data_IF_160546422135
#
_entry.id   IF_160546422135
#
_cell.length_a   1.000
_cell.length_b   1.000
_cell.length_c   1.000
_cell.angle_alpha   90.00
_cell.angle_beta   90.00
_cell.angle_gamma   90.00
#
_symmetry.space_group_name_H-M   'P 1'
#
loop_
_entity.id
_entity.type
_entity.pdbx_description
1 polymer ?
#
# COMPACT_ATOMS: atom_id res chain seq x y z
N UNK A 1 0.02 -24.66 25.52
CA UNK A 1 -0.73 -23.50 26.05
C UNK A 1 -0.35 -22.60 24.60
N UNK A 2 -0.92 -21.39 23.95
CA UNK A 2 -0.97 -20.43 23.20
C UNK A 2 0.33 -19.77 23.23
N UNK A 3 1.17 -19.87 21.64
CA UNK A 3 1.92 -19.41 21.01
C UNK A 3 1.04 -18.66 19.56
N UNK A 4 -0.12 -18.85 19.29
CA UNK A 4 -0.74 -18.19 18.55
C UNK A 4 -1.90 -16.86 18.82
N UNK A 5 -2.03 -17.01 19.90
CA UNK A 5 -2.52 -15.42 20.44
C UNK A 5 -1.36 -14.10 20.67
N UNK A 6 -0.06 -14.46 20.58
CA UNK A 6 0.78 -13.28 20.87
C UNK A 6 1.42 -12.70 19.57
N UNK A 7 1.15 -13.39 18.66
CA UNK A 7 1.53 -13.20 17.35
C UNK A 7 -0.02 -11.96 16.64
N UNK A 8 -0.94 -12.75 17.15
CA UNK A 8 -1.91 -11.98 16.09
C UNK A 8 -2.24 -10.32 16.92
N UNK A 9 -1.98 -10.33 18.07
CA UNK A 9 -1.61 -9.14 18.43
C UNK A 9 -0.81 -8.24 17.99
N UNK A 10 0.50 -8.77 17.89
CA UNK A 10 1.43 -7.81 17.19
C UNK A 10 1.01 -7.68 16.11
N UNK A 11 1.10 -8.38 14.94
CA UNK A 11 0.07 -8.05 13.52
C UNK A 11 -1.43 -7.59 13.76
N UNK A 12 -2.17 -7.56 14.24
CA UNK A 12 -3.02 -6.32 14.32
C UNK A 12 -2.38 -4.89 15.04
N UNK A 13 -1.52 -4.93 15.17
CA UNK A 13 -0.43 -3.53 15.90
C UNK A 13 -0.48 -3.21 14.93
N UNK A 14 0.63 -3.86 13.93
CA UNK A 14 1.41 -3.20 12.92
C UNK A 14 0.24 -2.80 11.97
N UNK A 15 -0.62 -3.15 11.38
CA UNK A 15 -2.10 -2.51 10.61
C UNK A 15 -2.40 -1.63 11.09
N UNK A 16 -2.57 -1.09 12.47
CA UNK A 16 -3.37 -0.06 13.03
C UNK A 16 -1.83 1.15 13.58
N UNK A 17 -0.65 0.52 13.35
CA UNK A 17 0.15 1.57 13.76
C UNK A 17 0.80 2.44 11.81
N UNK A 18 0.55 0.97 10.99
CA UNK A 18 0.65 1.59 9.54
C UNK A 18 -0.17 2.81 9.18
N UNK A 19 -1.54 2.40 9.16
CA UNK A 19 -2.48 2.87 9.15
C UNK A 19 -3.18 4.27 9.79
N UNK A 20 -2.34 4.83 10.86
CA UNK A 20 -2.06 6.19 11.48
C UNK A 20 -1.06 6.63 11.98
N UNK A 21 -0.02 6.12 10.40
CA UNK A 21 1.48 6.73 10.70
C UNK A 21 2.17 6.40 11.78
N UNK A 22 2.27 6.09 12.46
CA UNK A 22 2.60 5.77 13.86
C UNK A 22 4.23 4.87 13.60
N UNK A 23 5.18 5.62 12.75
CA UNK A 23 6.52 5.47 12.52
C UNK A 23 7.09 4.95 13.64
N UNK A 24 7.39 5.28 14.82
CA UNK A 24 8.38 5.05 15.22
C UNK A 24 7.79 3.60 16.47
N UNK A 25 6.53 3.54 16.39
CA UNK A 25 5.98 1.84 16.58
C UNK A 25 5.51 0.95 15.61
N UNK A 26 5.67 1.45 13.95
CA UNK A 26 6.12 0.91 13.29
C UNK A 26 7.55 -0.02 13.06
N UNK A 27 8.41 1.24 13.00
CA UNK A 27 10.25 0.68 13.41
C UNK A 27 10.53 -0.48 14.19
N UNK A 28 9.78 0.03 15.47
CA UNK A 28 10.32 -1.14 16.30
C UNK A 28 9.80 -2.21 16.46
N UNK A 29 8.31 -2.65 15.88
CA UNK A 29 7.68 -4.16 15.65
C UNK A 29 8.36 -4.56 14.45
N UNK A 30 8.88 -3.77 13.35
CA UNK A 30 9.90 -4.71 12.53
C UNK A 30 10.94 -4.97 12.51
N UNK A 31 12.15 -4.27 13.52
CA UNK A 31 13.17 -4.59 14.72
C UNK A 31 12.98 -5.88 15.23
N UNK A 32 11.41 -6.27 15.80
CA UNK A 32 11.38 -7.08 16.58
C UNK A 32 11.74 -8.62 15.45
N UNK A 33 11.90 -8.85 14.35
CA UNK A 33 11.47 -9.65 13.23
C UNK A 33 10.41 -10.62 13.28
N UNK A 34 9.77 -10.62 14.32
CA UNK A 34 8.37 -11.39 14.14
C UNK A 34 7.18 -11.09 13.69
N UNK A 35 7.36 -10.74 13.07
CA UNK A 35 5.87 -9.84 12.17
C UNK A 35 6.08 -10.21 10.90
N UNK A 36 5.15 -10.18 10.65
CA UNK A 36 4.80 -10.77 8.74
C UNK A 36 4.32 -9.47 8.18
N UNK A 37 5.01 -8.93 7.24
CA UNK A 37 5.02 -7.46 6.81
C UNK A 37 3.77 -7.37 5.90
N UNK A 38 3.19 -8.85 5.57
CA UNK A 38 2.27 -9.14 3.87
C UNK A 38 0.88 -9.59 4.62
N UNK A 39 1.05 -9.75 6.18
CA UNK A 39 -0.29 -9.98 6.54
C UNK A 39 -1.54 -9.67 6.44
N UNK A 40 -2.66 -10.54 5.65
CA UNK A 40 -3.62 -9.45 5.53
C UNK A 40 -5.13 -9.67 6.68
N UNK A 41 -6.18 -8.59 6.99
CA UNK A 41 -6.82 -8.38 7.81
C UNK A 41 -8.13 -8.89 7.28
N UNK A 42 -8.98 -8.55 7.66
CA UNK A 42 -10.22 -8.83 7.07
C UNK A 42 -10.63 -8.91 5.91
N UNK A 43 -10.11 -7.31 6.23
CA UNK A 43 -10.51 -6.68 4.37
C UNK A 43 -10.07 -7.50 3.51
N UNK A 44 -8.66 -8.01 3.52
CA UNK A 44 -7.54 -8.60 2.80
C UNK A 44 -6.39 -7.47 2.60
N UNK A 45 -6.12 -6.15 3.56
CA UNK A 45 -5.58 -5.11 3.56
C UNK A 45 -4.40 -5.56 4.10
N UNK A 46 -2.97 -5.21 3.75
CA UNK A 46 -1.49 -5.24 4.85
C UNK A 46 -1.51 -3.98 4.92
N UNK A 47 -0.53 -4.19 6.15
CA UNK A 47 0.10 -2.66 6.23
C UNK A 47 0.43 -1.74 5.57
N UNK A 48 0.83 -1.77 4.28
CA UNK A 48 1.44 -1.40 3.36
C UNK A 48 0.32 -0.70 2.67
N UNK A 49 -0.97 -1.88 2.69
CA UNK A 49 -2.16 -1.17 2.03
C UNK A 49 -2.82 0.24 2.72
N UNK A 50 -2.84 -0.15 4.16
CA UNK A 50 -3.26 1.08 5.06
C UNK A 50 -2.43 2.16 4.86
N UNK A 51 -1.28 2.32 4.91
CA UNK A 51 -0.49 3.12 4.59
C UNK A 51 -0.21 4.37 3.56
N UNK A 52 -0.73 3.69 2.53
CA UNK A 52 -0.64 3.98 1.63
C UNK A 52 -2.15 5.12 1.11
N UNK A 53 -2.84 3.76 1.33
CA UNK A 53 -4.29 4.72 1.40
C UNK A 53 -4.61 6.05 2.50
N UNK A 54 -3.64 5.65 3.55
CA UNK A 54 -3.95 7.41 4.38
C UNK A 54 -2.68 8.12 3.97
N UNK A 55 -1.85 8.00 3.24
CA UNK A 55 -1.10 8.93 2.44
C UNK A 55 0.55 9.10 3.72
N UNK A 56 0.80 8.08 4.52
CA UNK A 56 1.59 7.60 5.39
C UNK A 56 3.18 7.50 4.67
N UNK A 57 4.02 8.42 3.66
CA UNK A 57 5.41 8.26 3.62
C UNK A 57 6.23 7.62 4.14
N UNK A 58 6.22 8.01 5.52
CA UNK A 58 7.41 7.42 6.02
C UNK A 58 7.17 6.11 6.99
N UNK A 59 5.93 5.89 6.75
CA UNK A 59 5.75 4.60 6.94
C UNK A 59 5.96 3.38 6.00
N UNK A 60 5.04 3.87 4.58
CA UNK A 60 5.91 3.73 3.48
C UNK A 60 6.85 2.90 3.29
N UNK A 61 7.58 4.03 3.25
CA UNK A 61 9.25 3.70 3.04
C UNK A 61 9.82 3.04 4.06
N UNK A 62 9.19 2.66 5.06
CA UNK A 62 10.35 1.64 6.29
C UNK A 62 9.52 0.41 5.63
N UNK A 63 8.19 0.46 5.52
CA UNK A 63 7.85 -1.41 5.13
C UNK A 63 8.39 -1.34 3.82
N UNK A 64 8.34 -0.67 3.01
CA UNK A 64 9.22 -1.23 1.45
C UNK A 64 11.25 -1.36 1.87
N UNK A 65 11.83 -0.53 2.65
CA UNK A 65 13.60 -0.72 2.99
C UNK A 65 13.34 -2.34 3.73
N UNK A 66 12.20 -3.00 4.27
CA UNK A 66 12.38 -4.10 4.24
C UNK A 66 12.79 -5.13 3.90
N UNK A 67 12.56 -4.87 2.21
CA UNK A 67 12.64 -5.57 0.90
C UNK A 67 11.64 -7.07 0.67
N UNK A 68 11.20 -7.39 2.05
CA UNK A 68 10.16 -8.15 1.77
C UNK A 68 8.94 -8.09 1.36
N UNK A 69 8.51 -7.01 0.92
CA UNK A 69 6.74 -6.70 1.16
C UNK A 69 6.14 -6.78 -0.39
N UNK A 70 5.27 -7.69 -0.70
CA UNK A 70 5.01 -7.64 -1.94
C UNK A 70 3.72 -6.61 -1.90
N UNK A 71 4.24 -5.56 -3.09
CA UNK A 71 3.99 -4.29 -3.25
C UNK A 71 2.55 -4.11 -4.11
N UNK A 72 1.83 -5.37 -5.01
CA UNK A 72 1.05 -6.00 -5.19
C UNK A 72 -0.35 -6.22 -4.84
N UNK A 73 -0.11 -6.66 -3.78
CA UNK A 73 -1.04 -7.84 -2.72
C UNK A 73 -2.31 -6.54 -2.96
N UNK A 74 -3.55 -7.46 -3.64
CA UNK A 74 -4.77 -6.88 -3.89
C UNK A 74 -5.71 -7.13 -2.09
N UNK A 75 -6.50 -6.14 -1.98
CA UNK A 75 -7.29 -6.12 -0.68
C UNK A 75 -8.80 -6.97 -1.42
N UNK A 76 -9.77 -7.31 -0.50
CA UNK A 76 -10.77 -7.57 -1.04
C UNK A 76 -11.99 -7.17 -2.04
N UNK A 77 -11.12 -5.72 -2.60
CA UNK A 77 -11.94 -4.74 -3.81
C UNK A 77 -11.07 -5.16 -4.95
N UNK A 78 -10.27 -5.63 -4.84
CA UNK A 78 -9.06 -6.04 -6.13
C UNK A 78 -8.27 -5.11 -5.93
N UNK A 79 -8.12 -3.94 -4.89
CA UNK A 79 -7.17 -2.87 -5.11
C UNK A 79 -5.99 -2.91 -4.70
N UNK A 80 -4.47 -2.74 -5.53
CA UNK A 80 -3.57 -2.51 -4.52
C UNK A 80 -3.15 -1.10 -3.57
N UNK A 81 -1.78 -1.08 -2.91
CA UNK A 81 -1.54 0.42 -2.13
C UNK A 81 -1.52 1.12 -3.39
N UNK A 82 -0.55 1.32 -4.70
CA UNK A 82 -1.02 1.94 -5.50
C UNK A 82 -2.07 2.38 -6.10
N UNK A 83 -3.42 1.51 -6.09
CA UNK A 83 -4.49 1.84 -6.41
C UNK A 83 -5.09 2.85 -5.38
N UNK A 84 -4.78 2.43 -4.46
CA UNK A 84 -5.33 3.64 -3.16
C UNK A 84 -4.59 4.68 -2.92
N UNK A 85 -3.47 4.94 -3.03
CA UNK A 85 -2.50 6.08 -2.86
C UNK A 85 -3.16 6.75 -4.19
N UNK A 86 -3.17 6.14 -5.45
CA UNK A 86 -3.14 7.05 -6.53
C UNK A 86 -5.17 7.91 -6.23
N UNK A 87 -5.90 6.59 -5.95
CA UNK A 87 -7.33 7.14 -5.76
C UNK A 87 -7.55 8.38 -4.77
N UNK A 88 -6.46 7.79 -4.02
CA UNK A 88 -6.54 9.35 -2.73
C UNK A 88 -5.61 10.47 -3.36
N UNK A 89 -5.00 10.84 -4.38
CA UNK A 89 -4.00 11.87 -4.50
C UNK A 89 -2.66 11.36 -4.13
N UNK A 90 -2.45 11.02 -3.01
CA UNK A 90 -1.41 10.66 -2.70
C UNK A 90 0.19 10.51 -3.16
N UNK A 91 0.51 11.53 -3.53
CA UNK A 91 1.59 11.95 -4.64
C UNK A 91 3.43 11.02 -4.52
N UNK A 92 3.68 11.81 -3.05
CA UNK A 92 4.51 11.07 -2.78
C UNK A 92 4.70 9.59 -2.34
N UNK A 93 3.41 9.05 -1.75
CA UNK A 93 3.91 7.33 -2.10
C UNK A 93 3.60 7.22 -2.95
N UNK A 94 2.79 7.56 -3.96
CA UNK A 94 3.04 6.91 -5.17
C UNK A 94 3.75 6.70 -5.73
N UNK A 95 5.17 7.90 -5.35
CA UNK A 95 6.55 8.10 -5.91
C UNK A 95 7.02 7.32 -5.66
N UNK A 96 7.43 6.90 -4.11
CA UNK A 96 7.57 5.92 -3.46
C UNK A 96 7.37 4.37 -3.87
N UNK A 97 6.24 4.16 -4.00
CA UNK A 97 5.80 2.69 -5.03
C UNK A 97 6.66 2.41 -5.58
N UNK A 98 6.27 3.36 -6.59
CA UNK A 98 6.96 3.40 -8.15
C UNK A 98 8.18 2.73 -8.12
N UNK A 99 9.04 3.64 -7.39
CA UNK A 99 10.63 3.68 -7.14
C UNK A 99 10.88 2.68 -6.99
N UNK A 100 10.29 1.21 -6.28
CA UNK A 100 10.59 -0.21 -6.23
C UNK A 100 11.05 -0.92 -7.20
N UNK A 101 10.34 -0.65 -8.75
CA UNK A 101 10.60 -0.80 -9.71
C UNK A 101 9.71 -1.95 -10.01
N UNK A 102 9.39 -2.88 -9.36
CA UNK A 102 8.45 -4.06 -8.72
C UNK A 102 6.90 -4.25 -9.15
N UNK A 103 6.01 -3.09 -8.86
CA UNK A 103 5.17 -2.25 -8.75
C UNK A 103 4.51 -2.63 -9.96
N UNK A 104 3.16 -3.19 -10.76
CA UNK A 104 2.92 -3.91 -11.91
C UNK A 104 1.50 -2.36 -11.95
N UNK A 105 1.65 -1.04 -12.98
CA UNK A 105 1.03 0.10 -12.51
C UNK A 105 -0.33 -0.44 -12.84
N UNK A 106 -0.78 -0.95 -13.64
CA UNK A 106 -1.91 -1.37 -14.75
C UNK A 106 -2.75 -2.35 -13.98
N UNK A 107 -2.54 -2.67 -12.92
CA UNK A 107 -3.25 -4.03 -12.28
C UNK A 107 -4.77 -3.03 -11.75
N UNK A 108 -5.86 -3.78 -12.30
CA UNK A 108 -7.00 -3.65 -12.66
C UNK A 108 -7.68 -4.09 -11.09
N UNK A 109 -8.40 -3.09 -10.58
CA UNK A 109 -9.63 -3.56 -9.07
C UNK A 109 -10.50 -4.50 -9.11
N UNK A 110 -11.38 -4.73 -8.81
CA UNK A 110 -12.32 -5.38 -8.91
C UNK A 110 -13.71 -4.35 -9.58
N UNK A 111 -13.31 -3.35 -9.96
CA UNK A 111 -14.23 -2.87 -10.72
C UNK A 111 -13.76 -2.51 -12.31
N UNK A 112 -12.39 -3.50 -12.44
CA UNK A 112 -12.01 -3.26 -14.16
C UNK A 112 -11.12 -2.06 -13.88
N UNK A 113 -11.35 -1.23 -13.05
CA UNK A 113 -10.38 0.55 -13.00
C UNK A 113 -8.79 0.16 -12.65
N UNK A 114 -8.14 1.06 -13.55
CA UNK A 114 -6.51 1.10 -13.02
C UNK A 114 -6.53 1.66 -11.94
N UNK A 115 -4.80 2.47 -11.39
CA UNK A 115 -4.69 3.26 -10.58
C UNK A 115 -4.88 5.04 -11.41
N UNK A 116 -4.14 4.46 -12.69
CA UNK A 116 -4.62 6.15 -13.57
C UNK A 116 -6.09 6.15 -13.52
N UNK A 117 -7.08 5.01 -13.80
CA UNK A 117 -8.52 5.53 -13.57
C UNK A 117 -8.70 6.42 -12.02
N UNK A 118 -8.41 5.48 -11.23
CA UNK A 118 -9.04 6.18 -10.04
C UNK A 118 -8.50 7.56 -9.54
N UNK A 119 -6.93 8.09 -10.61
CA UNK A 119 -6.93 9.17 -9.96
C UNK A 119 -7.17 10.30 -10.79
N UNK A 120 -7.93 9.87 -12.17
CA UNK A 120 -8.32 11.18 -12.83
C UNK A 120 -9.96 10.68 -12.32
N UNK A 121 -10.25 9.97 -12.45
CA UNK A 121 -11.93 9.93 -11.77
C UNK A 121 -11.97 10.93 -10.49
N UNK A 122 -11.22 11.17 -9.45
CA UNK A 122 -10.64 12.30 -8.01
C UNK A 122 -10.55 12.99 -9.00
N UNK A 123 -10.11 13.70 -9.48
CA UNK A 123 -9.74 14.62 -10.06
C UNK A 123 -8.05 15.05 -9.91
N UNK A 124 -7.00 14.19 -9.73
CA UNK A 124 -5.72 13.96 -9.17
C UNK A 124 -4.78 14.41 -9.74
N UNK A 125 -4.46 15.35 -10.57
CA UNK A 125 -3.52 15.71 -11.77
C UNK A 125 -2.70 15.14 -11.52
N UNK A 126 -1.47 15.79 -10.62
CA UNK A 126 -0.17 15.34 -10.24
C UNK A 126 0.28 13.92 -10.17
N UNK A 127 -1.19 13.11 -9.33
CA UNK A 127 -0.69 11.59 -9.50
C UNK A 127 -1.16 11.23 -11.50
N UNK A 128 -1.51 11.63 -11.56
CA UNK A 128 -2.31 11.07 -13.76
C UNK A 128 -1.08 11.07 -13.72
N UNK A 129 -0.25 12.62 -14.05
CA UNK A 129 0.99 13.19 -14.83
C UNK A 129 1.97 12.09 -14.45
N UNK A 130 2.15 11.76 -13.13
CA UNK A 130 3.34 10.81 -12.50
C UNK A 130 3.20 9.24 -12.98
N UNK A 131 2.12 9.02 -12.67
CA UNK A 131 1.61 7.43 -13.46
C UNK A 131 1.63 7.48 -14.77
N UNK A 132 1.24 8.21 -16.14
CA UNK A 132 1.61 8.38 -17.54
C UNK A 132 3.03 8.75 -17.49
N UNK A 133 4.13 9.50 -16.84
CA UNK A 133 5.41 9.24 -17.01
C UNK A 133 6.16 8.34 -16.80
N UNK A 134 5.45 7.06 -16.22
CA UNK A 134 5.72 5.94 -15.67
C UNK A 134 5.29 5.26 -16.17
N UNK A 135 4.45 5.26 -17.26
CA UNK A 135 4.00 4.31 -18.74
C UNK A 135 2.71 3.50 -18.59
N UNK A 136 1.54 4.27 -17.37
CA UNK A 136 0.69 3.81 -17.63
C UNK A 136 -0.30 3.47 -18.30
N UNK A 137 -0.84 2.49 -18.56
CA UNK A 137 -1.47 2.76 -19.94
C UNK A 137 -2.77 3.45 -19.96
N UNK A 138 -3.42 4.62 -21.03
CA UNK A 138 -3.64 5.29 -21.10
C UNK A 138 -4.73 4.90 -22.18
N UNK A 139 -4.84 3.44 -22.31
CA UNK A 139 -6.29 3.21 -23.29
C UNK A 139 -7.12 2.78 -21.91
N UNK A 140 -8.02 3.10 -22.44
CA UNK A 140 -9.79 2.29 -22.03
C UNK A 140 -10.04 1.32 -22.41
N UNK A 141 -10.53 0.37 -21.70
CA UNK A 141 -10.54 -0.74 -22.36
C UNK A 141 -11.98 -1.06 -22.98
#
# INVERSE_FOLDING_TARGET
MNTTVSNENGLILLWWAAGNGHEAVVKLLLETGKVDVDLKDGDGRTPLTWAAENGHEAVVKLLLETGKVDVDLKDNYGRTPLTWAAGNGHEAVVKLLLETGKVDVDLKDGDGRTPLWRAAENGHEAVVKLLLEKGANNSVP
#
